data_IF_568811077100
#
_entry.id   IF_568811077100
#
_cell.length_a   1.000
_cell.length_b   1.000
_cell.length_c   1.000
_cell.angle_alpha   90.00
_cell.angle_beta   90.00
_cell.angle_gamma   90.00
#
_symmetry.space_group_name_H-M   'P 1'
#
loop_
_entity.id
_entity.type
_entity.pdbx_description
1 polymer ?
#
# COMPACT_ATOMS: atom_id res chain seq x y z
N UNK A 1 -11.97 13.93 5.10
CA UNK A 1 -10.72 12.66 4.95
C UNK A 1 -9.61 13.25 4.44
N UNK A 2 -8.38 12.87 4.14
CA UNK A 2 -7.15 13.08 3.39
C UNK A 2 -7.10 11.83 2.43
N UNK A 3 -7.42 11.90 1.09
CA UNK A 3 -7.08 11.20 0.16
C UNK A 3 -5.68 11.32 -0.06
N UNK A 4 -5.50 9.56 0.09
CA UNK A 4 -4.24 8.63 -0.54
C UNK A 4 -4.00 8.43 -1.90
N UNK A 5 -3.36 9.01 -2.22
CA UNK A 5 -3.20 7.93 -3.67
C UNK A 5 -2.56 7.01 -3.94
N UNK A 6 -3.24 5.73 -3.85
CA UNK A 6 -2.61 4.36 -4.05
C UNK A 6 -2.44 4.07 -5.75
N UNK A 7 -1.46 3.75 -6.31
CA UNK A 7 -1.13 3.50 -8.34
C UNK A 7 -1.13 2.14 -8.32
N UNK A 8 -1.29 1.08 -6.80
CA UNK A 8 -1.19 -0.23 -6.97
C UNK A 8 -2.73 -1.21 -7.92
N UNK A 9 -2.62 -1.24 -8.96
CA UNK A 9 -3.82 -1.46 -9.17
C UNK A 9 -4.65 -2.73 -8.63
N UNK A 10 -3.42 -3.25 -8.51
CA UNK A 10 -3.91 -5.05 -8.07
C UNK A 10 -4.13 -4.67 -6.56
N UNK A 11 -3.98 -3.43 -5.56
CA UNK A 11 -4.42 -3.48 -4.60
C UNK A 11 -6.32 -3.39 -4.27
N UNK A 12 -6.75 -4.32 -3.47
CA UNK A 12 -8.41 -4.34 -2.94
C UNK A 12 -8.65 -3.24 -2.78
N UNK A 13 -7.60 -2.22 -1.99
CA UNK A 13 -8.04 -0.71 -1.42
C UNK A 13 -7.88 0.52 -2.66
N UNK A 14 -7.96 0.09 -3.73
CA UNK A 14 -7.51 1.13 -5.26
C UNK A 14 -8.88 0.91 -5.59
N UNK A 15 -9.40 2.14 -5.29
CA UNK A 15 -10.55 2.61 -6.23
C UNK A 15 -10.37 4.07 -6.80
N UNK A 16 -10.00 3.79 -8.24
CA UNK A 16 -9.76 5.31 -8.87
C UNK A 16 -8.37 5.99 -8.55
N UNK A 17 -7.15 4.84 -8.25
CA UNK A 17 -5.90 5.41 -7.89
C UNK A 17 -5.85 6.20 -6.56
N UNK A 18 -7.08 5.96 -5.94
CA UNK A 18 -7.47 6.66 -4.07
C UNK A 18 -7.38 5.15 -3.04
N UNK A 19 -6.58 5.49 -2.21
CA UNK A 19 -6.57 3.71 -0.78
C UNK A 19 -7.91 4.75 -0.68
N UNK A 20 -8.89 3.19 -0.32
CA UNK A 20 -10.38 3.35 0.70
C UNK A 20 -9.99 2.68 2.02
N UNK A 21 -8.81 2.42 2.22
CA UNK A 21 -8.46 1.58 3.61
C UNK A 21 -8.50 2.94 4.67
N UNK A 22 -9.63 2.72 5.71
CA UNK A 22 -9.55 3.62 7.03
C UNK A 22 -8.27 4.07 7.33
N UNK A 23 -7.10 3.12 7.41
CA UNK A 23 -5.76 3.59 7.94
C UNK A 23 -5.36 3.07 7.15
N UNK A 24 -3.71 3.55 6.88
CA UNK A 24 -2.60 3.29 6.31
C UNK A 24 -1.32 2.46 7.51
N UNK A 25 -1.19 1.38 7.04
CA UNK A 25 0.36 0.93 7.87
C UNK A 25 1.80 0.98 6.53
N UNK A 26 2.74 1.38 7.33
CA UNK A 26 3.70 1.45 6.47
C UNK A 26 5.31 0.90 7.13
N UNK A 27 5.55 -0.01 6.55
CA UNK A 27 6.49 -0.95 7.17
C UNK A 27 8.05 -0.77 6.31
N UNK A 28 9.05 -1.02 7.09
CA UNK A 28 10.06 -1.68 6.26
C UNK A 28 9.75 -2.73 4.54
N UNK A 29 10.14 -2.12 3.56
CA UNK A 29 10.24 -3.41 2.20
C UNK A 29 11.29 -4.09 2.56
N UNK A 30 12.51 -4.00 2.95
CA UNK A 30 13.48 -4.83 3.29
C UNK A 30 13.40 -5.74 4.28
N UNK A 31 14.61 -6.91 4.14
CA UNK A 31 14.40 -7.78 5.27
C UNK A 31 15.11 -6.93 7.06
N UNK A 32 16.27 -6.24 6.52
CA UNK A 32 17.69 -5.97 7.36
C UNK A 32 16.96 -4.64 8.33
N UNK A 33 15.60 -4.09 8.21
CA UNK A 33 15.10 -3.12 8.49
C UNK A 33 15.47 -1.75 8.71
N UNK A 34 16.95 -1.41 7.67
CA UNK A 34 17.11 -0.20 7.47
C UNK A 34 16.30 0.85 6.61
N UNK A 35 16.01 1.70 6.99
CA UNK A 35 15.67 2.40 5.81
C UNK A 35 16.10 3.65 5.93
N UNK A 36 16.74 4.22 4.70
CA UNK A 36 17.30 5.46 3.88
C UNK A 36 16.77 6.17 2.90
N UNK A 37 16.15 5.33 2.10
CA UNK A 37 15.16 6.41 1.15
C UNK A 37 13.95 5.94 1.44
N UNK A 38 12.77 6.35 0.25
CA UNK A 38 10.88 6.09 0.56
C UNK A 38 11.36 5.09 -0.11
N UNK A 39 11.79 4.24 -1.07
CA UNK A 39 12.08 2.96 -1.60
C UNK A 39 12.52 1.85 -0.72
N UNK A 40 12.92 2.44 0.18
CA UNK A 40 13.26 1.37 1.32
C UNK A 40 11.52 0.97 2.03
N UNK A 41 10.70 1.58 2.31
CA UNK A 41 9.46 1.54 2.59
C UNK A 41 8.19 0.98 1.68
N UNK A 42 7.35 0.09 2.50
CA UNK A 42 6.29 -0.70 1.99
C UNK A 42 4.85 -0.18 2.86
N UNK A 43 3.88 -0.16 1.76
CA UNK A 43 2.39 -0.90 2.34
C UNK A 43 2.29 -1.48 2.76
N UNK A 44 2.15 -1.73 4.21
CA UNK A 44 1.62 -3.34 4.99
C UNK A 44 0.09 -3.37 4.54
N UNK A 45 -0.34 -2.17 4.75
CA UNK A 45 -1.77 -2.67 4.32
C UNK A 45 -2.41 -2.89 2.80
N UNK A 46 -1.40 -3.16 1.97
CA UNK A 46 -1.51 -3.66 0.56
C UNK A 46 -2.07 -4.93 1.02
N UNK A 47 -3.53 -4.79 0.19
CA UNK A 47 -3.82 -6.34 0.25
C UNK A 47 -4.14 -7.02 -1.35
N UNK A 48 -3.50 -7.72 -2.09
CA UNK A 48 -4.05 -8.00 -3.25
C UNK A 48 -5.74 -8.28 -3.36
N UNK A 49 -6.47 -7.80 -4.44
CA UNK A 49 -7.29 -8.39 -4.94
C UNK A 49 -7.21 -9.87 -5.18
N UNK A 50 -8.13 -10.27 -4.87
CA UNK A 50 -8.28 -11.92 -5.01
C UNK A 50 -9.48 -11.67 -6.42
N UNK A 51 -8.62 -12.85 -6.88
CA UNK A 51 -9.57 -12.58 -8.48
C UNK A 51 -10.44 -13.65 -8.26
N UNK A 52 -11.96 -13.18 -7.92
CA UNK A 52 -12.90 -14.48 -8.28
C UNK A 52 -13.11 -14.82 -9.31
N UNK A 53 -12.66 -15.85 -10.09
CA UNK A 53 -13.03 -16.19 -10.79
C UNK A 53 -13.92 -17.15 -11.23
#
# INVERSE_FOLDING_TARGET
MSKIKCNVEECQYNTSDLCQASTIQVKEGMQDHMISTSDDTACKTFTPKTDLS
#
